data_IF_202501937438
#
_entry.id   IF_202501937438
#
_cell.length_a   1.000
_cell.length_b   1.000
_cell.length_c   1.000
_cell.angle_alpha   90.00
_cell.angle_beta   90.00
_cell.angle_gamma   90.00
#
_symmetry.space_group_name_H-M   'P 1'
#
loop_
_entity.id
_entity.type
_entity.pdbx_description
1 polymer ?
#
# COMPACT_ATOMS: atom_id res chain seq x y z
N UNK A 1 9.12 11.50 -15.20
CA UNK A 1 8.29 10.33 -16.31
C UNK A 1 7.13 11.35 -16.38
N UNK A 2 6.71 10.65 -17.89
CA UNK A 2 5.59 11.11 -18.41
C UNK A 2 3.99 10.68 -17.76
N UNK A 3 3.32 11.23 -17.26
CA UNK A 3 2.33 10.48 -16.73
C UNK A 3 1.47 9.64 -17.67
N UNK A 4 0.68 8.72 -17.29
CA UNK A 4 -0.09 7.89 -18.43
C UNK A 4 -1.37 7.84 -18.25
N UNK A 5 -2.34 7.93 -18.89
CA UNK A 5 -4.16 8.16 -18.72
C UNK A 5 -4.55 6.53 -17.82
N UNK A 6 -5.10 7.35 -16.89
CA UNK A 6 -5.58 6.10 -16.24
C UNK A 6 -7.14 6.17 -15.81
N UNK A 7 -7.91 5.19 -16.09
CA UNK A 7 -9.32 5.19 -16.14
C UNK A 7 -9.55 4.04 -14.85
N UNK A 8 -10.44 5.17 -13.89
CA UNK A 8 -11.39 3.84 -13.07
C UNK A 8 -12.46 4.52 -12.59
N UNK A 9 -13.36 3.67 -11.87
CA UNK A 9 -14.34 4.18 -11.10
C UNK A 9 -14.04 4.38 -9.61
N UNK A 10 -14.81 5.45 -9.19
CA UNK A 10 -14.41 6.01 -7.66
C UNK A 10 -15.94 6.14 -7.10
N UNK A 11 -15.76 5.81 -5.66
CA UNK A 11 -17.04 6.73 -4.92
C UNK A 11 -17.33 7.77 -4.99
N UNK A 12 -18.78 8.57 -5.47
CA UNK A 12 -19.04 9.65 -5.68
C UNK A 12 -18.33 10.85 -4.35
N UNK A 13 -18.68 10.27 -2.94
CA UNK A 13 -18.57 10.77 -1.95
C UNK A 13 -17.13 11.01 -1.97
N UNK A 14 -15.96 10.05 -2.51
CA UNK A 14 -14.79 9.83 -2.20
C UNK A 14 -14.10 11.26 -3.19
N UNK A 15 -14.71 11.57 -4.34
CA UNK A 15 -14.57 11.53 -5.50
C UNK A 15 -14.55 13.22 -5.18
N UNK A 16 -15.65 13.58 -4.37
CA UNK A 16 -15.86 14.83 -4.15
C UNK A 16 -15.39 15.09 -2.88
N UNK A 17 -14.69 14.45 -2.17
CA UNK A 17 -13.21 15.01 -1.28
C UNK A 17 -12.22 15.59 -1.53
N UNK A 18 -11.62 14.29 -2.56
CA UNK A 18 -10.52 14.04 -3.13
C UNK A 18 -10.32 15.64 -3.86
N UNK A 19 -11.46 16.05 -4.53
CA UNK A 19 -11.51 17.60 -5.80
C UNK A 19 -11.44 18.77 -4.43
N UNK A 20 -11.87 18.34 -3.38
CA UNK A 20 -12.18 19.21 -2.31
C UNK A 20 -10.57 19.51 -1.99
N UNK A 21 -9.85 18.52 -1.30
CA UNK A 21 -8.59 18.28 -0.99
C UNK A 21 -7.14 18.83 -2.11
N UNK A 22 -7.73 18.31 -3.53
CA UNK A 22 -6.82 19.27 -4.29
C UNK A 22 -6.68 20.52 -4.48
N UNK A 23 -8.01 20.75 -4.91
CA UNK A 23 -7.98 22.58 -4.60
C UNK A 23 -7.98 23.09 -3.30
N UNK A 24 -8.03 22.29 -2.18
CA UNK A 24 -7.58 23.25 -0.95
C UNK A 24 -6.07 23.65 -0.83
N UNK A 25 -5.07 22.12 -1.38
CA UNK A 25 -3.98 22.40 -1.04
C UNK A 25 -3.64 23.12 -2.71
N UNK A 26 -3.72 23.27 -3.83
CA UNK A 26 -3.40 23.97 -5.05
C UNK A 26 -2.29 22.01 -5.85
N UNK A 27 -3.39 21.17 -5.88
CA UNK A 27 -2.85 20.41 -6.20
C UNK A 27 -3.38 19.61 -7.37
N UNK A 28 -2.88 19.03 -8.24
CA UNK A 28 -3.61 18.56 -8.84
C UNK A 28 -4.22 17.23 -8.74
N UNK A 29 -5.42 16.50 -9.73
CA UNK A 29 -5.79 15.43 -8.75
C UNK A 29 -5.57 14.24 -9.20
N UNK A 30 -4.39 14.27 -10.77
CA UNK A 30 -3.12 12.96 -10.58
C UNK A 30 -2.46 12.88 -10.00
N UNK A 31 -2.15 14.24 -9.46
CA UNK A 31 -0.56 13.93 -8.04
C UNK A 31 -0.91 13.31 -7.06
N UNK A 32 -2.67 13.78 -6.53
CA UNK A 32 -2.92 13.02 -5.06
C UNK A 32 -2.73 11.53 -5.60
N UNK A 33 -3.64 11.19 -6.35
CA UNK A 33 -3.72 10.00 -6.61
C UNK A 33 -2.33 8.82 -7.43
N UNK A 34 -1.42 9.78 -7.87
CA UNK A 34 -0.17 8.91 -7.76
C UNK A 34 0.67 8.96 -6.53
N UNK A 35 0.64 9.97 -5.70
CA UNK A 35 1.18 9.93 -4.51
C UNK A 35 0.30 8.77 -3.32
N UNK A 36 -1.03 9.26 -3.08
CA UNK A 36 -1.68 7.89 -2.08
C UNK A 36 -1.69 6.55 -3.12
N UNK A 37 -1.51 6.27 -4.19
CA UNK A 37 -1.48 4.63 -5.01
C UNK A 37 -0.04 4.51 -4.68
N UNK A 38 1.18 5.18 -4.58
CA UNK A 38 2.81 5.23 -4.35
C UNK A 38 2.55 4.37 -2.77
N UNK A 39 2.00 5.88 -2.26
CA UNK A 39 2.11 4.99 -0.73
C UNK A 39 1.06 3.91 0.07
N UNK A 40 0.22 3.51 -0.81
CA UNK A 40 -0.47 2.48 -0.57
C UNK A 40 0.18 1.09 -1.39
N UNK A 41 0.50 1.46 -2.46
CA UNK A 41 1.81 0.04 -2.64
C UNK A 41 2.72 -0.08 -1.62
N UNK A 42 3.47 1.17 -1.40
CA UNK A 42 4.48 0.87 -0.48
C UNK A 42 3.96 0.27 1.11
N UNK A 43 3.00 0.67 1.66
CA UNK A 43 2.67 0.06 3.13
C UNK A 43 1.91 -1.58 2.68
N UNK A 44 1.11 -1.74 1.72
CA UNK A 44 0.69 -3.29 1.37
C UNK A 44 1.78 -4.13 0.56
N UNK A 45 2.85 -3.62 -0.19
CA UNK A 45 3.90 -4.42 -0.09
C UNK A 45 4.50 -5.16 1.03
N UNK A 46 4.16 -6.21 1.81
CA UNK A 46 4.99 -6.96 2.84
C UNK A 46 6.42 -6.76 2.58
N UNK A 47 7.21 -5.97 2.85
CA UNK A 47 8.52 -5.55 2.86
C UNK A 47 9.18 -7.53 2.62
N UNK A 48 9.81 -7.62 1.44
CA UNK A 48 10.65 -8.37 1.21
C UNK A 48 10.91 -9.05 2.50
N UNK A 49 11.93 -8.11 3.09
CA UNK A 49 12.89 -8.10 4.25
C UNK A 49 11.96 -9.03 5.76
N UNK A 50 10.72 -8.37 5.58
CA UNK A 50 9.90 -8.87 6.92
C UNK A 50 9.38 -9.96 6.29
N UNK A 51 9.42 -10.65 5.10
CA UNK A 51 8.92 -12.19 4.70
C UNK A 51 10.12 -12.74 4.99
N UNK A 52 11.48 -12.54 4.34
CA UNK A 52 12.31 -13.23 4.43
C UNK A 52 12.74 -13.65 5.94
N UNK A 53 13.02 -12.42 7.13
CA UNK A 53 12.70 -12.73 8.10
C UNK A 53 12.01 -13.40 9.06
N UNK A 54 10.96 -13.71 8.68
CA UNK A 54 9.79 -14.40 9.30
C UNK A 54 9.70 -15.50 8.54
N UNK A 55 10.11 -16.10 7.59
CA UNK A 55 11.08 -17.22 6.94
C UNK A 55 12.10 -17.93 7.16
N UNK A 56 12.93 -17.28 7.88
CA UNK A 56 14.59 -17.16 8.53
C UNK A 56 13.85 -17.76 10.34
N UNK A 57 12.72 -17.23 10.98
CA UNK A 57 12.60 -17.64 12.51
C UNK A 57 11.65 -18.39 12.33
N UNK A 58 11.04 -18.99 11.62
CA UNK A 58 9.94 -19.75 11.31
C UNK A 58 10.97 -21.38 10.95
N UNK A 59 11.71 -21.15 10.13
CA UNK A 59 12.71 -22.84 10.04
C UNK A 59 13.84 -22.91 10.91
N UNK A 60 14.19 -21.68 11.64
CA UNK A 60 15.03 -21.69 12.78
C UNK A 60 14.24 -22.26 13.94
N UNK A 61 13.43 -22.20 13.98
CA UNK A 61 12.32 -22.31 15.06
C UNK A 61 11.12 -23.65 14.95
N UNK A 62 11.55 -24.33 14.06
CA UNK A 62 10.56 -25.47 13.62
C UNK A 62 10.13 -26.10 14.40
N UNK A 63 11.42 -27.19 14.94
CA UNK A 63 10.75 -28.10 16.12
C UNK A 63 10.65 -27.73 17.37
N UNK A 64 10.92 -26.22 17.73
CA UNK A 64 10.01 -25.64 18.77
C UNK A 64 8.86 -25.40 18.86
N UNK A 65 8.41 -25.13 17.88
CA UNK A 65 7.07 -24.74 17.32
C UNK A 65 6.27 -26.14 17.26
N UNK A 66 6.62 -27.06 16.65
CA UNK A 66 6.24 -28.53 16.46
C UNK A 66 5.83 -29.29 17.48
N UNK A 67 6.78 -28.75 19.14
CA UNK A 67 6.57 -29.47 20.12
C UNK A 67 5.00 -28.50 21.06
N UNK A 68 5.56 -27.09 20.43
CA UNK A 68 4.08 -26.03 20.94
C UNK A 68 3.07 -26.42 20.58
N UNK A 69 2.99 -26.73 19.30
CA UNK A 69 1.61 -27.50 18.70
C UNK A 69 0.64 -28.53 19.37
N UNK A 70 1.60 -29.11 20.25
CA UNK A 70 1.00 -30.67 20.60
C UNK A 70 0.13 -30.26 22.23
#
# INVERSE_FOLDING_TARGET
MKAKKFATQIDEKVLKELRSYAKATDRSISSVVTEAVEEYIHRAKIRPGFRAAMDEVLDDHQELLKRLAK
#
